data_IF_524903844389
#
_entry.id   IF_524903844389
#
_cell.length_a   1.000
_cell.length_b   1.000
_cell.length_c   1.000
_cell.angle_alpha   90.00
_cell.angle_beta   90.00
_cell.angle_gamma   90.00
#
_symmetry.space_group_name_H-M   'P 1'
#
loop_
_entity.id
_entity.type
_entity.pdbx_description
1 polymer ?
#
# COMPACT_ATOMS: atom_id res chain seq x y z
N UNK A 1 -9.25 12.87 -16.44
CA UNK A 1 -8.78 11.41 -15.92
C UNK A 1 -8.97 11.25 -14.51
N UNK A 2 -8.01 12.25 -13.55
CA UNK A 2 -8.12 12.01 -11.93
C UNK A 2 -9.75 12.28 -11.64
N UNK A 3 -10.49 12.90 -11.92
CA UNK A 3 -11.93 12.90 -11.57
C UNK A 3 -12.64 11.38 -11.81
N UNK A 4 -12.43 10.90 -13.08
CA UNK A 4 -12.80 10.03 -13.29
C UNK A 4 -12.54 8.30 -12.36
N UNK A 5 -10.94 8.39 -12.36
CA UNK A 5 -10.58 7.72 -10.93
C UNK A 5 -10.99 7.88 -10.07
N UNK A 6 -11.08 8.89 -9.15
CA UNK A 6 -11.53 9.51 -8.18
C UNK A 6 -13.04 8.58 -7.58
N UNK A 7 -13.91 8.82 -8.55
CA UNK A 7 -14.99 8.14 -8.95
C UNK A 7 -15.35 6.55 -8.63
N UNK A 8 -14.17 6.00 -9.71
CA UNK A 8 -14.13 4.81 -9.50
C UNK A 8 -14.05 4.15 -8.28
N UNK A 9 -12.66 4.70 -7.66
CA UNK A 9 -11.93 4.73 -6.03
C UNK A 9 -13.13 4.40 -5.24
N UNK A 10 -13.69 5.38 -5.10
CA UNK A 10 -15.53 5.34 -4.24
C UNK A 10 -16.57 3.96 -4.45
N UNK A 11 -16.53 4.01 -5.83
CA UNK A 11 -17.42 2.54 -6.25
C UNK A 11 -16.81 1.34 -5.52
N UNK A 12 -15.12 1.39 -5.73
CA UNK A 12 -14.51 0.52 -5.36
C UNK A 12 -14.31 -0.15 -3.88
N UNK A 13 -14.66 1.31 -3.36
CA UNK A 13 -14.65 1.63 -1.70
C UNK A 13 -16.27 0.58 -1.03
N UNK A 14 -16.76 0.69 -1.77
CA UNK A 14 -17.93 -0.24 -1.45
C UNK A 14 -18.38 -1.70 -1.87
N UNK A 15 -17.24 -2.21 -2.62
CA UNK A 15 -17.35 -3.46 -3.24
C UNK A 15 -16.12 -4.39 -2.09
N UNK A 16 -16.28 -5.33 -1.40
CA UNK A 16 -15.82 -6.05 -0.48
C UNK A 16 -14.59 -6.76 -1.05
N UNK A 17 -13.45 -6.60 -0.51
CA UNK A 17 -11.73 -6.47 -1.07
C UNK A 17 -11.08 -6.87 0.33
N UNK A 18 -10.31 -8.21 -0.46
CA UNK A 18 -9.19 -9.18 0.12
C UNK A 18 -7.88 -8.42 0.14
N UNK A 19 -7.14 -7.72 0.55
CA UNK A 19 -5.72 -7.29 0.81
C UNK A 19 -4.62 -8.32 1.43
N UNK A 20 -3.98 -8.77 0.39
CA UNK A 20 -2.96 -9.72 0.78
C UNK A 20 -1.38 -8.72 0.72
N UNK A 21 -1.19 -9.15 2.30
CA UNK A 21 0.28 -8.98 2.29
C UNK A 21 1.38 -9.07 1.41
N UNK A 22 1.99 -8.22 0.68
CA UNK A 22 3.06 -8.60 -0.27
C UNK A 22 4.37 -7.97 -0.12
N UNK A 23 4.30 -7.94 1.60
CA UNK A 23 5.84 -7.64 2.26
C UNK A 23 6.77 -8.99 2.48
N UNK A 24 8.10 -8.69 2.31
CA UNK A 24 8.71 -10.17 1.87
C UNK A 24 8.73 -11.26 3.09
N UNK A 25 8.29 -11.11 3.82
CA UNK A 25 8.30 -11.78 5.33
C UNK A 25 7.11 -12.58 4.77
N UNK A 26 5.75 -11.73 4.26
CA UNK A 26 4.60 -12.29 4.32
C UNK A 26 4.62 -13.21 2.64
N UNK A 27 5.50 -12.69 1.73
CA UNK A 27 5.58 -13.73 0.66
C UNK A 27 6.49 -14.88 1.18
N UNK A 28 7.93 -14.96 1.88
CA UNK A 28 8.27 -15.95 2.54
C UNK A 28 7.61 -17.06 3.38
N UNK A 29 6.63 -16.65 3.92
CA UNK A 29 5.27 -17.41 5.00
C UNK A 29 4.30 -18.17 3.82
N UNK A 30 4.13 -17.51 2.40
CA UNK A 30 3.79 -18.31 1.57
C UNK A 30 2.30 -16.89 0.97
N UNK A 31 2.35 -15.99 0.95
CA UNK A 31 1.17 -14.88 0.71
C UNK A 31 0.92 -15.29 -1.01
N UNK A 32 1.73 -15.44 -1.74
CA UNK A 32 1.51 -15.79 -2.96
C UNK A 32 0.04 -16.89 -3.17
N UNK A 33 0.74 -18.18 -2.26
CA UNK A 33 -0.22 -19.33 -2.29
C UNK A 33 -1.67 -18.68 -1.88
N UNK A 34 -1.66 -18.18 -0.71
CA UNK A 34 -2.93 -17.23 0.02
C UNK A 34 -3.58 -16.69 -1.51
N UNK A 35 -2.94 -15.79 -1.83
CA UNK A 35 -3.94 -15.04 -3.17
C UNK A 35 -4.10 -15.88 -4.07
N UNK A 36 -3.44 -17.05 -4.78
CA UNK A 36 -3.94 -17.78 -5.91
C UNK A 36 -5.30 -18.62 -5.18
N UNK A 37 -4.93 -19.17 -4.49
CA UNK A 37 -5.84 -20.00 -3.84
C UNK A 37 -7.07 -19.11 -3.78
N UNK A 38 -7.37 -18.22 -3.08
CA UNK A 38 -8.45 -17.24 -2.84
C UNK A 38 -8.82 -16.70 -4.18
N UNK A 39 -8.20 -16.17 -5.40
CA UNK A 39 -8.83 -16.34 -6.47
C UNK A 39 -9.33 -17.63 -7.02
N UNK A 40 -8.91 -18.96 -7.02
CA UNK A 40 -9.56 -20.39 -7.44
C UNK A 40 -10.89 -20.28 -6.31
N UNK A 41 -10.67 -20.21 -5.23
CA UNK A 41 -12.05 -20.40 -4.77
C UNK A 41 -13.11 -19.46 -4.96
N UNK A 42 -12.76 -17.94 -5.44
CA UNK A 42 -13.94 -16.99 -5.85
C UNK A 42 -14.56 -17.93 -7.25
N UNK A 43 -13.23 -18.22 -8.61
CA UNK A 43 -13.72 -18.89 -9.38
C UNK A 43 -14.30 -20.06 -9.31
N UNK A 44 -14.68 -20.72 -8.73
CA UNK A 44 -15.09 -22.32 -8.19
C UNK A 44 -16.68 -21.64 -8.05
N UNK A 45 -16.86 -20.42 -7.61
CA UNK A 45 -18.69 -19.63 -6.89
C UNK A 45 -18.90 -19.24 -8.16
N UNK A 46 -18.40 -18.62 -9.25
CA UNK A 46 -18.79 -17.85 -10.28
C UNK A 46 -18.50 -16.60 -9.70
N UNK A 47 -17.71 -16.01 -8.44
CA UNK A 47 -17.55 -14.71 -7.97
C UNK A 47 -16.43 -13.94 -9.28
N UNK A 48 -16.75 -12.87 -9.87
CA UNK A 48 -15.91 -12.02 -10.48
C UNK A 48 -14.84 -11.60 -9.29
N UNK A 49 -14.11 -11.94 -9.73
CA UNK A 49 -12.62 -11.38 -9.40
C UNK A 49 -12.17 -9.95 -9.80
N UNK A 50 -11.78 -9.07 -9.42
CA UNK A 50 -11.17 -8.07 -10.14
C UNK A 50 -9.97 -7.35 -9.53
N UNK A 51 -8.96 -7.14 -10.37
CA UNK A 51 -7.75 -6.93 -9.77
C UNK A 51 -7.25 -5.58 -10.58
N UNK A 52 -7.45 -4.36 -9.46
CA UNK A 52 -7.00 -3.00 -10.43
C UNK A 52 -8.26 -2.36 -9.84
N UNK A 53 -8.11 -1.08 -10.21
CA UNK A 53 -9.28 -0.08 -10.41
C UNK A 53 -10.14 0.24 -11.67
N UNK A 54 -10.99 -0.99 -11.53
CA UNK A 54 -12.06 -0.94 -12.91
C UNK A 54 -13.63 0.02 -12.98
N UNK A 55 -13.50 0.39 -14.15
CA UNK A 55 -14.66 1.69 -14.70
C UNK A 55 -16.61 0.70 -14.42
N UNK A 56 -16.03 -0.71 -14.53
CA UNK A 56 -17.25 -1.54 -14.95
C UNK A 56 -18.50 -1.36 -14.04
N UNK A 57 -19.71 -1.31 -14.60
CA UNK A 57 -20.73 -0.82 -13.94
C UNK A 57 -21.33 -2.25 -12.83
N UNK A 58 -20.29 -3.65 -13.03
CA UNK A 58 -21.38 -4.26 -12.90
C UNK A 58 -20.29 -4.95 -10.98
N UNK A 59 -19.96 -3.57 -10.48
CA UNK A 59 -19.90 -3.84 -9.13
C UNK A 59 -20.57 -4.10 -7.91
N UNK A 60 -21.54 -4.79 -8.45
CA UNK A 60 -22.68 -5.28 -6.84
C UNK A 60 -22.50 -6.75 -6.50
N UNK A 61 -22.24 -7.15 -7.70
CA UNK A 61 -21.49 -8.76 -7.15
C UNK A 61 -19.77 -9.28 -7.58
N UNK A 62 -18.50 -8.34 -7.12
CA UNK A 62 -17.28 -8.39 -7.91
C UNK A 62 -16.42 -8.36 -6.32
N UNK A 63 -15.82 -9.32 -6.04
CA UNK A 63 -14.85 -9.43 -5.04
C UNK A 63 -13.63 -8.95 -5.42
N UNK A 64 -12.51 -7.45 -4.61
CA UNK A 64 -11.37 -7.37 -5.17
C UNK A 64 -10.28 -8.23 -4.22
N UNK A 65 -9.53 -9.03 -4.69
CA UNK A 65 -8.40 -9.68 -4.37
C UNK A 65 -7.05 -9.23 -4.90
N UNK A 66 -6.03 -8.07 -3.95
CA UNK A 66 -5.73 -7.54 -4.24
C UNK A 66 -4.33 -7.69 -3.36
N UNK A 67 -3.03 -7.56 -3.99
CA UNK A 67 -2.01 -7.23 -3.32
C UNK A 67 -1.18 -6.45 -2.62
N UNK A 68 -1.61 -6.45 -1.36
CA UNK A 68 -1.10 -4.65 -0.60
C UNK A 68 0.74 -4.77 -0.29
N UNK A 69 1.12 -3.22 -0.14
CA UNK A 69 2.21 -3.19 0.40
C UNK A 69 2.08 -3.61 2.18
N UNK A 70 3.28 -3.92 2.29
CA UNK A 70 3.67 -4.22 4.19
C UNK A 70 3.30 -3.40 4.72
N UNK A 71 2.41 -3.92 5.96
CA UNK A 71 1.26 -3.56 6.95
C UNK A 71 2.49 -3.45 7.78
N UNK A 72 3.72 -4.04 7.74
CA UNK A 72 4.84 -3.36 9.01
C UNK A 72 4.59 -4.11 10.08
N UNK A 73 3.70 -5.60 10.30
CA UNK A 73 3.66 -6.69 11.29
C UNK A 73 3.92 -7.97 10.66
N UNK A 74 5.17 -7.53 10.52
CA UNK A 74 5.50 -9.23 9.83
C UNK A 74 5.62 -10.61 10.80
N UNK A 75 5.81 -9.93 12.29
CA UNK A 75 6.05 -11.31 12.60
C UNK A 75 4.85 -12.13 13.03
N UNK A 76 3.62 -11.11 12.60
CA UNK A 76 2.33 -11.91 12.57
C UNK A 76 2.14 -12.26 11.27
N UNK A 77 2.74 -12.09 10.16
CA UNK A 77 2.35 -12.86 8.86
C UNK A 77 2.36 -14.32 8.63
N UNK A 78 1.75 -15.08 7.17
CA UNK A 78 1.36 -14.02 6.24
C UNK A 78 -0.48 -13.19 6.95
N UNK A 79 -0.52 -11.87 6.44
CA UNK A 79 -1.63 -11.02 7.04
C UNK A 79 -2.74 -11.20 5.97
N UNK A 80 -3.86 -10.76 6.18
CA UNK A 80 -5.18 -10.86 5.10
C UNK A 80 -5.47 -9.54 5.94
N UNK A 81 -5.86 -8.84 4.66
CA UNK A 81 -7.20 -7.11 5.85
C UNK A 81 -8.05 -7.60 4.57
N UNK A 82 -9.60 -7.08 5.59
CA UNK A 82 -10.86 -7.21 4.60
C UNK A 82 -11.30 -6.35 4.97
N UNK A 83 -11.52 -5.31 3.71
CA UNK A 83 -12.62 -3.98 3.86
C UNK A 83 -13.85 -4.30 3.21
N UNK A 84 -15.10 -3.86 3.92
CA UNK A 84 -14.81 -2.25 4.70
C UNK A 84 -15.05 -2.57 5.73
N UNK A 85 -14.79 -4.04 6.45
CA UNK A 85 -14.81 -4.84 7.73
C UNK A 85 -13.86 -4.03 8.38
N UNK A 86 -12.60 -3.77 8.07
CA UNK A 86 -11.39 -3.04 8.73
C UNK A 86 -10.41 -4.38 9.26
N UNK A 87 -11.29 -5.79 8.92
CA UNK A 87 -10.76 -6.73 9.94
C UNK A 87 -9.46 -7.29 9.47
N UNK A 88 -8.74 -7.52 10.32
CA UNK A 88 -6.43 -7.83 9.91
C UNK A 88 -6.89 -9.56 10.41
N UNK A 89 -6.86 -10.74 9.73
CA UNK A 89 -5.85 -11.72 9.91
C UNK A 89 -4.71 -11.81 10.11
N UNK A 90 -4.11 -13.26 11.01
CA UNK A 90 -2.88 -12.86 10.95
C UNK A 90 -1.83 -14.22 10.95
N UNK A 91 -1.07 -15.12 10.99
CA UNK A 91 -0.90 -16.27 10.79
C UNK A 91 -1.84 -17.13 9.38
N UNK A 92 -2.24 -16.68 8.68
CA UNK A 92 -3.42 -17.06 7.52
C UNK A 92 -2.06 -18.06 6.54
N UNK A 93 -3.10 -19.29 6.13
CA UNK A 93 -2.41 -20.24 5.50
C UNK A 93 -3.57 -20.44 4.48
N UNK A 94 -2.69 -20.89 3.14
CA UNK A 94 -3.39 -21.70 1.84
C UNK A 94 -4.48 -22.02 2.47
N UNK A 95 -4.73 -22.72 3.30
CA UNK A 95 -6.09 -23.75 3.95
C UNK A 95 -7.28 -22.98 4.28
N UNK A 96 -6.83 -21.74 4.87
CA UNK A 96 -8.46 -20.81 5.92
C UNK A 96 -8.47 -19.83 4.99
N UNK A 97 -8.26 -20.09 3.58
CA UNK A 97 -8.51 -19.02 2.37
C UNK A 97 -10.56 -19.13 1.89
N UNK A 98 -10.74 -20.71 2.03
CA UNK A 98 -11.95 -21.14 2.01
C UNK A 98 -13.28 -20.56 3.19
N UNK A 99 -12.31 -20.57 4.62
CA UNK A 99 -12.86 -20.24 5.51
C UNK A 99 -13.67 -18.74 5.34
N UNK A 100 -12.22 -18.15 4.91
CA UNK A 100 -12.21 -16.67 4.88
C UNK A 100 -13.24 -15.88 3.71
N UNK A 101 -13.26 -17.00 3.26
CA UNK A 101 -14.12 -16.13 1.82
C UNK A 101 -15.34 -16.55 2.74
N UNK A 102 -16.19 -17.47 2.99
CA UNK A 102 -16.91 -18.23 3.02
C UNK A 102 -17.73 -17.47 4.45
N UNK A 103 -17.13 -17.52 5.21
CA UNK A 103 -17.47 -16.83 6.86
C UNK A 103 -17.06 -15.42 6.87
N UNK A 104 -16.24 -14.80 6.50
CA UNK A 104 -15.85 -13.33 6.33
C UNK A 104 -15.97 -12.72 5.42
N UNK A 105 -16.07 -12.63 4.13
CA UNK A 105 -16.38 -12.02 3.12
C UNK A 105 -17.54 -11.63 2.59
N UNK A 106 -18.51 -13.36 2.69
CA UNK A 106 -20.17 -13.65 2.13
C UNK A 106 -20.95 -13.45 3.42
N UNK A 107 -20.42 -13.77 4.41
CA UNK A 107 -21.07 -13.84 5.54
C UNK A 107 -21.61 -12.53 6.53
N UNK A 108 -20.28 -12.12 6.69
CA UNK A 108 -19.87 -10.84 7.51
C UNK A 108 -19.27 -11.09 9.44
N UNK A 109 -18.89 -12.84 9.04
CA UNK A 109 -18.19 -13.08 10.50
C UNK A 109 -17.14 -13.21 10.87
N UNK A 110 -16.82 -12.92 12.10
CA UNK A 110 -15.31 -12.79 12.05
C UNK A 110 -14.37 -14.25 12.78
N UNK A 111 -13.78 -14.85 12.33
CA UNK A 111 -13.21 -16.12 12.27
C UNK A 111 -11.99 -15.59 13.68
N UNK A 112 -12.43 -15.72 14.89
CA UNK A 112 -11.56 -15.79 15.99
C UNK A 112 -10.29 -15.78 16.03
N UNK A 113 -9.84 -17.13 15.29
CA UNK A 113 -8.36 -17.96 15.80
C UNK A 113 -7.34 -17.48 14.92
N UNK A 114 -7.88 -16.48 13.75
CA UNK A 114 -6.87 -15.74 12.76
C UNK A 114 -6.97 -14.37 12.99
N UNK A 115 -7.76 -13.89 14.23
CA UNK A 115 -7.30 -12.30 14.91
C UNK A 115 -6.12 -12.04 15.68
N UNK A 116 -5.96 -11.07 15.84
CA UNK A 116 -4.74 -11.01 16.79
C UNK A 116 -5.51 -10.64 18.42
N UNK A 117 -4.83 -11.51 19.03
CA UNK A 117 -5.20 -11.41 20.96
C UNK A 117 -3.79 -11.10 21.65
N UNK A 118 -4.36 -10.30 22.60
CA UNK A 118 -3.00 -9.56 23.48
C UNK A 118 -3.63 -9.64 24.78
N UNK A 119 -3.00 -10.53 26.32
CA UNK A 119 -3.75 -10.18 27.30
C UNK A 119 -4.78 -10.68 27.27
N UNK A 120 -5.35 -11.89 26.39
CA UNK A 120 -6.72 -12.52 26.07
C UNK A 120 -8.36 -11.44 25.85
N UNK A 121 -7.50 -10.21 25.05
CA UNK A 121 -8.31 -9.20 24.38
C UNK A 121 -7.95 -9.49 22.53
N UNK A 122 -8.99 -9.95 22.05
CA UNK A 122 -9.12 -10.00 20.55
C UNK A 122 -9.27 -8.79 20.36
N UNK A 123 -8.59 -8.64 19.02
CA UNK A 123 -8.45 -7.20 18.21
C UNK A 123 -8.56 -7.38 16.79
N UNK A 124 -9.82 -7.83 16.36
CA UNK A 124 -9.98 -7.81 15.46
C UNK A 124 -10.03 -7.28 13.77
N UNK A 125 -9.97 -5.42 14.24
CA UNK A 125 -9.64 -4.47 13.48
C UNK A 125 -8.13 -4.15 13.84
N UNK A 126 -7.67 -3.66 12.74
CA UNK A 126 -6.13 -3.18 12.45
C UNK A 126 -6.12 -2.31 13.17
N UNK A 127 -6.79 -1.18 13.22
CA UNK A 127 -6.47 -0.29 14.05
C UNK A 127 -6.56 0.29 15.51
N UNK A 128 -7.44 -1.24 15.89
CA UNK A 128 -7.88 -1.06 17.20
C UNK A 128 -6.32 -1.89 18.04
N UNK A 129 -5.15 -2.20 16.73
CA UNK A 129 -4.36 -3.19 17.32
C UNK A 129 -3.59 -2.37 18.09
N UNK A 130 -2.70 -2.21 19.46
CA UNK A 130 -2.12 -1.82 19.76
C UNK A 130 -0.88 -1.65 19.51
N UNK A 131 -0.22 -1.97 18.72
CA UNK A 131 0.95 -1.56 17.89
C UNK A 131 1.16 -0.83 16.46
N UNK A 132 -0.32 -0.90 16.11
CA UNK A 132 -0.66 0.15 15.14
C UNK A 132 -1.22 1.62 15.64
N UNK A 133 -2.17 1.54 16.98
CA UNK A 133 -2.90 2.33 17.49
C UNK A 133 -1.63 3.50 18.18
N UNK A 134 -0.73 3.00 18.00
CA UNK A 134 0.47 4.19 18.66
C UNK A 134 1.40 4.53 17.52
N UNK A 135 1.23 3.88 15.92
CA UNK A 135 1.94 4.65 15.21
C UNK A 135 1.23 6.13 14.13
N UNK A 136 1.71 6.79 13.93
CA UNK A 136 1.15 7.53 12.31
C UNK A 136 2.60 7.50 11.52
N UNK A 137 1.66 6.55 10.49
CA UNK A 137 2.24 6.51 9.33
C UNK A 137 2.57 7.96 9.04
N UNK A 138 3.20 8.47 8.08
CA UNK A 138 3.63 9.07 6.59
C UNK A 138 4.59 8.62 5.55
N UNK A 139 5.59 8.18 5.39
CA UNK A 139 6.27 7.83 4.18
C UNK A 139 5.11 6.39 4.07
N UNK A 140 4.75 5.66 4.77
CA UNK A 140 3.93 4.17 4.33
C UNK A 140 2.76 4.13 4.95
N UNK A 141 2.13 5.83 4.04
CA UNK A 141 0.82 5.79 4.32
C UNK A 141 0.08 4.78 3.67
N UNK A 142 0.07 4.20 2.39
CA UNK A 142 -0.41 3.93 1.24
C UNK A 142 -0.22 2.12 1.59
N UNK A 143 0.89 1.93 2.41
CA UNK A 143 1.32 0.60 2.24
C UNK A 143 0.23 -0.08 3.39
N UNK A 144 -0.26 -1.15 3.15
CA UNK A 144 -1.60 -1.91 3.59
C UNK A 144 -2.93 -1.67 2.93
N UNK A 145 -2.59 -0.20 2.24
CA UNK A 145 -4.35 0.43 2.14
C UNK A 145 -4.67 0.17 0.72
N UNK A 146 -3.16 0.33 0.28
CA UNK A 146 -3.56 0.30 -2.01
C UNK A 146 -2.59 -0.79 -2.41
N UNK A 147 -3.35 -1.14 -3.79
CA UNK A 147 -2.47 -2.19 -4.53
C UNK A 147 -1.15 -0.96 -5.48
N UNK A 148 -0.20 -1.70 -4.74
CA UNK A 148 1.07 -0.81 -5.36
C UNK A 148 1.41 -1.26 -6.55
N UNK A 149 0.63 -1.86 -7.32
CA UNK A 149 0.48 -1.69 -9.13
C UNK A 149 -0.22 -1.06 -9.81
N UNK A 150 -1.26 -0.43 -8.97
CA UNK A 150 -2.41 -0.07 -9.71
C UNK A 150 -2.00 1.88 -9.83
N UNK A 151 -1.68 2.45 -10.93
CA UNK A 151 -1.48 3.74 -10.83
C UNK A 151 -3.09 4.51 -10.65
N UNK A 152 -3.85 4.08 -11.64
CA UNK A 152 -4.84 5.01 -11.57
C UNK A 152 -5.39 4.66 -10.24
N UNK A 153 -5.16 4.04 -9.27
CA UNK A 153 -5.48 4.13 -7.79
C UNK A 153 -5.14 5.04 -6.82
N UNK A 154 -3.53 5.09 -7.36
CA UNK A 154 -2.91 6.18 -6.79
C UNK A 154 -3.01 7.40 -7.24
N UNK A 155 -3.50 7.45 -8.48
CA UNK A 155 -3.94 8.56 -8.70
C UNK A 155 -5.00 9.40 -8.40
N UNK A 156 -6.05 8.46 -8.19
CA UNK A 156 -7.23 8.83 -7.79
C UNK A 156 -6.88 9.40 -5.67
N UNK A 157 -6.12 9.02 -5.30
CA UNK A 157 -6.03 9.30 -3.81
C UNK A 157 -5.20 10.44 -3.91
N UNK A 158 -4.57 11.41 -5.15
CA UNK A 158 -4.21 12.31 -4.98
C UNK A 158 -2.46 12.61 -5.57
N UNK A 159 -2.40 11.24 -5.67
CA UNK A 159 -0.87 11.04 -6.42
C UNK A 159 -0.68 11.98 -7.67
N UNK A 160 0.54 12.13 -8.01
CA UNK A 160 1.24 12.98 -8.94
C UNK A 160 0.68 14.30 -9.12
N UNK A 161 -0.35 14.33 -8.40
CA UNK A 161 -0.79 16.14 -8.28
C UNK A 161 0.47 17.35 -7.83
N UNK A 162 1.37 17.06 -7.31
CA UNK A 162 2.69 17.67 -7.05
C UNK A 162 3.81 17.82 -8.20
N UNK A 163 3.78 16.16 -9.01
CA UNK A 163 4.60 16.58 -10.18
C UNK A 163 3.88 17.24 -11.44
N UNK A 164 2.66 16.90 -11.26
CA UNK A 164 1.98 17.83 -12.25
C UNK A 164 2.25 19.32 -12.09
N UNK A 165 1.81 20.07 -11.29
CA UNK A 165 2.66 20.88 -10.82
C UNK A 165 3.38 21.70 -11.18
N UNK A 166 4.45 20.70 -10.63
CA UNK A 166 6.12 21.26 -10.78
C UNK A 166 6.51 20.80 -12.47
N UNK A 167 5.31 20.22 -12.68
CA UNK A 167 6.28 20.35 -14.54
C UNK A 167 5.47 21.36 -15.35
N UNK A 168 4.04 21.69 -15.10
CA UNK A 168 3.29 22.87 -16.08
C UNK A 168 3.62 24.38 -15.14
N UNK A 169 3.80 24.31 -13.60
CA UNK A 169 3.25 25.73 -13.33
C UNK A 169 4.47 26.25 -12.43
N UNK A 170 5.56 25.40 -12.26
CA UNK A 170 6.67 25.99 -11.81
C UNK A 170 7.88 25.94 -12.35
N UNK A 171 9.05 26.92 -12.14
CA UNK A 171 10.29 26.63 -12.71
C UNK A 171 11.17 25.98 -11.66
N UNK A 172 12.43 25.88 -12.20
CA UNK A 172 13.37 24.76 -11.63
C UNK A 172 13.73 25.55 -10.35
N UNK A 173 13.89 26.51 -10.25
CA UNK A 173 14.01 27.56 -8.66
C UNK A 173 12.98 27.27 -7.91
N UNK A 174 11.98 27.46 -8.53
CA UNK A 174 10.93 27.83 -7.42
C UNK A 174 10.62 26.33 -6.79
N UNK A 175 10.83 25.01 -7.46
CA UNK A 175 10.96 23.61 -7.15
C UNK A 175 11.81 23.72 -5.97
N UNK A 176 13.07 23.81 -5.79
CA UNK A 176 14.18 23.81 -5.11
C UNK A 176 13.16 24.78 -4.26
N UNK A 177 13.12 25.81 -4.45
CA UNK A 177 12.38 26.86 -3.41
C UNK A 177 11.67 25.76 -2.52
N UNK A 178 10.44 25.18 -3.18
CA UNK A 178 9.56 25.11 -2.41
C UNK A 178 10.39 23.54 -1.53
N UNK A 179 11.23 23.13 -1.81
CA UNK A 179 11.72 21.37 -1.07
C UNK A 179 12.61 22.01 0.14
N UNK A 180 13.34 23.24 -0.31
CA UNK A 180 13.99 23.60 0.20
C UNK A 180 13.15 24.61 2.20
N UNK A 181 11.69 24.64 1.08
CA UNK A 181 11.31 25.83 2.44
C UNK A 181 10.50 24.56 3.20
N UNK A 182 10.34 23.15 2.73
CA UNK A 182 9.31 22.35 2.91
C UNK A 182 10.45 21.64 4.23
N UNK A 183 11.83 21.93 4.30
CA UNK A 183 12.48 21.68 5.44
C UNK A 183 12.63 19.82 5.02
N UNK A 184 12.46 19.29 3.68
CA UNK A 184 12.58 17.95 3.72
C UNK A 184 14.04 17.53 3.78
N UNK A 185 13.97 16.67 4.78
CA UNK A 185 15.53 15.91 4.51
C UNK A 185 15.56 14.53 4.21
N UNK A 186 16.94 13.95 3.83
CA UNK A 186 16.93 12.39 3.60
C UNK A 186 16.82 11.48 4.58
N UNK A 187 17.07 10.28 4.25
CA UNK A 187 16.51 9.58 5.09
C UNK A 187 17.25 8.41 5.38
N UNK A 188 18.39 8.42 4.19
CA UNK A 188 19.50 7.25 4.58
C UNK A 188 20.57 7.47 5.17
N UNK A 189 20.04 8.10 6.72
CA UNK A 189 20.94 8.59 8.08
C UNK A 189 21.87 9.60 8.22
N UNK A 190 22.13 10.29 7.21
CA UNK A 190 22.74 11.23 6.95
C UNK A 190 21.88 13.15 7.20
N UNK A 191 20.44 12.67 7.06
CA UNK A 191 19.50 13.46 7.23
C UNK A 191 19.96 14.89 6.37
N UNK A 192 20.75 15.14 5.48
CA UNK A 192 21.15 16.34 4.65
C UNK A 192 19.75 16.75 3.70
N UNK A 193 19.96 18.35 4.06
CA UNK A 193 18.03 18.69 3.00
C UNK A 193 18.32 18.64 1.93
N UNK A 194 17.57 18.09 1.52
CA UNK A 194 17.03 17.41 -0.02
C UNK A 194 17.05 18.56 -0.84
N UNK A 195 16.21 19.92 -0.58
CA UNK A 195 16.08 20.86 -1.52
C UNK A 195 17.66 22.00 -2.16
N UNK A 196 18.36 21.24 -1.01
CA UNK A 196 19.85 21.92 -0.77
C UNK A 196 20.86 21.70 -1.74
N UNK A 197 20.51 20.20 -2.19
CA UNK A 197 21.17 19.00 -2.56
C UNK A 197 20.73 19.68 -4.32
N UNK A 198 19.30 19.02 -4.35
CA UNK A 198 18.72 19.77 -5.81
C UNK A 198 19.01 21.22 -5.89
N UNK A 199 19.24 21.87 -5.24
CA UNK A 199 19.77 23.97 -5.82
C UNK A 199 20.87 23.84 -6.53
N UNK A 200 21.94 22.96 -5.32
CA UNK A 200 23.13 22.72 -5.97
C UNK A 200 23.39 22.25 -7.02
N UNK A 201 22.93 21.29 -7.46
CA UNK A 201 22.86 20.66 -8.81
C UNK A 201 22.16 21.33 -10.01
N UNK A 202 21.12 21.99 -9.39
CA UNK A 202 20.39 22.85 -10.54
C UNK A 202 21.20 24.08 -11.14
N UNK A 203 22.31 24.13 -10.08
CA UNK A 203 23.08 25.63 -10.61
C UNK A 203 24.26 25.10 -11.51
N UNK A 204 24.81 23.73 -11.63
CA UNK A 204 25.76 23.32 -12.34
C UNK A 204 25.73 23.81 -13.61
N UNK A 205 26.56 23.87 -14.50
CA UNK A 205 26.65 24.45 -15.78
C UNK A 205 26.67 23.27 -16.76
N UNK A 206 25.34 22.18 -17.11
CA UNK A 206 25.68 20.60 -17.75
C UNK A 206 24.26 20.53 -18.87
N UNK A 207 24.55 20.33 -19.61
CA UNK A 207 23.51 20.34 -20.70
C UNK A 207 22.42 19.09 -20.01
N UNK A 208 22.63 18.20 -19.38
CA UNK A 208 21.86 16.81 -18.81
C UNK A 208 22.16 16.97 -17.16
N UNK A 209 21.11 16.77 -16.69
CA UNK A 209 21.27 16.55 -15.12
C UNK A 209 20.61 15.60 -15.03
N UNK A 210 20.77 14.26 -14.09
CA UNK A 210 20.28 13.42 -13.68
C UNK A 210 19.86 13.38 -12.05
N UNK A 211 18.85 12.64 -11.47
CA UNK A 211 17.81 12.39 -10.37
C UNK A 211 18.41 10.87 -10.56
N UNK A 212 19.31 10.38 -8.81
CA UNK A 212 19.57 8.65 -8.77
C UNK A 212 18.42 8.51 -7.56
N UNK A 213 17.84 7.52 -7.58
CA UNK A 213 17.31 7.14 -6.55
C UNK A 213 17.95 5.98 -5.90
N UNK A 214 18.41 6.32 -4.79
CA UNK A 214 19.15 5.45 -4.00
C UNK A 214 18.16 4.39 -2.58
N UNK A 215 18.14 3.22 -3.13
CA UNK A 215 17.77 2.36 -2.35
C UNK A 215 18.09 1.22 -2.01
N UNK A 216 19.35 1.60 -1.80
CA UNK A 216 20.73 0.27 -1.40
C UNK A 216 20.67 0.37 0.54
N UNK A 217 19.74 -0.42 1.11
CA UNK A 217 20.28 -0.78 2.43
C UNK A 217 21.47 -2.32 2.64
N UNK A 218 22.23 -1.66 3.24
CA UNK A 218 23.66 -2.65 2.93
C UNK A 218 23.36 -2.93 4.62
N UNK A 219 22.55 -2.10 5.60
CA UNK A 219 22.47 -2.06 7.04
C UNK A 219 21.92 -3.59 7.17
N UNK A 220 22.48 -4.57 8.03
CA UNK A 220 21.24 -5.76 8.63
C UNK A 220 20.43 -5.63 9.30
N UNK A 221 18.54 -6.23 8.94
CA UNK A 221 17.75 -5.87 9.24
C UNK A 221 16.92 -4.06 8.48
N UNK A 222 18.05 -3.23 7.66
CA UNK A 222 17.13 -2.40 7.22
C UNK A 222 16.31 -3.03 5.64
N UNK A 223 15.13 -2.15 5.83
CA UNK A 223 14.10 -2.84 4.91
C UNK A 223 13.12 -1.66 4.63
N UNK A 224 13.29 -0.17 4.94
CA UNK A 224 12.14 0.84 5.13
C UNK A 224 12.09 0.98 3.54
N UNK A 225 13.26 0.90 2.94
CA UNK A 225 13.14 2.04 1.47
C UNK A 225 12.85 0.72 -0.34
N UNK A 226 13.06 -0.57 0.75
CA UNK A 226 12.25 -1.86 0.30
C UNK A 226 10.74 -1.33 0.16
N UNK A 227 10.24 -1.31 1.59
CA UNK A 227 9.09 -1.05 2.04
C UNK A 227 8.25 -0.62 0.82
N UNK A 228 8.82 1.03 0.98
CA UNK A 228 8.19 2.06 0.39
C UNK A 228 8.24 1.54 -1.44
N UNK A 229 9.27 1.08 -1.93
CA UNK A 229 9.84 1.30 -3.58
C UNK A 229 8.70 -0.07 -4.08
N UNK A 230 8.30 -1.10 -2.42
CA UNK A 230 7.61 -2.38 -2.90
C UNK A 230 6.40 -2.60 -2.88
N UNK A 231 5.75 -1.33 -1.67
CA UNK A 231 4.32 -0.93 -1.01
C UNK A 231 3.72 0.48 -1.92
N UNK A 232 4.46 1.54 -2.40
CA UNK A 232 4.53 2.27 -3.06
C UNK A 232 5.47 3.30 -3.84
N UNK A 233 5.10 2.42 -5.08
CA UNK A 233 6.75 2.75 -5.82
C UNK A 233 6.71 4.02 -6.28
N UNK A 234 5.10 4.19 -6.91
CA UNK A 234 4.73 5.87 -7.43
C UNK A 234 5.18 6.79 -6.54
N UNK A 235 5.22 6.80 -5.03
CA UNK A 235 5.52 7.84 -3.98
C UNK A 235 7.05 8.47 -4.66
N UNK A 236 7.90 7.76 -4.85
CA UNK A 236 9.14 7.79 -4.99
C UNK A 236 9.62 8.05 -6.50
N UNK A 237 8.83 8.35 -7.35
CA UNK A 237 8.54 8.93 -8.87
C UNK A 237 8.24 9.98 -8.70
#
# INVERSE_FOLDING_TARGET
FQANARNALKQSEQVPSVLICAGTGCIAGGAMKIYDNLKTECEKRGLPVYVGLKHDTDAEKSLHVKMSGCHGFCEMGPLVHIEPMGVMYIHVKPEDCHEILEKTVLGGEIIDRLVYHLDGVAYPRQEDIPFYKKQHRVVLENCGSSDAEDIEEYIAKGGYAGFEKALFEMTDEEICRSIIDSGLRGRGGGGFPAGQKWDGARKQKSEKKYIVCNGDEGDPGAFMDRSVMEGNPHSVL
#
